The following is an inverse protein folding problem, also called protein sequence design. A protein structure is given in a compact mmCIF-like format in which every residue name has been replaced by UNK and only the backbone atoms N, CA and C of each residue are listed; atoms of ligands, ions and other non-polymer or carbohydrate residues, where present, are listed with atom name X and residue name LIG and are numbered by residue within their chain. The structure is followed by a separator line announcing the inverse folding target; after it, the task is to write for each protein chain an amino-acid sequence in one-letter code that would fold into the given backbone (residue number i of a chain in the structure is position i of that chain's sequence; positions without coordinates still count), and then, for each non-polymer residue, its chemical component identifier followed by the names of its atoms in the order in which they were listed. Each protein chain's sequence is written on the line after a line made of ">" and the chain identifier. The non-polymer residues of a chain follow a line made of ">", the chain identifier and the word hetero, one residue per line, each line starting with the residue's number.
data_IF_612268185972
#
_entry.id   IF_612268185972
#
_cell.length_a   1.000
_cell.length_b   1.000
_cell.length_c   1.000
_cell.angle_alpha   90.00
_cell.angle_beta   90.00
_cell.angle_gamma   90.00
#
_symmetry.space_group_name_H-M   'P 1'
#
loop_
_entity.id
_entity.type
_entity.pdbx_description
1 polymer ?
#
# COMPACT_ATOMS: atom_id res chain seq x y z
N UNK A 1 -32.51 -34.15 -10.51
CA UNK A 1 -33.21 -32.60 -9.65
C UNK A 1 -32.52 -32.08 -8.61
N UNK A 2 -32.18 -30.53 -9.16
CA UNK A 2 -31.15 -30.36 -8.08
C UNK A 2 -32.28 -29.88 -6.75
N UNK A 3 -31.88 -30.24 -5.61
CA UNK A 3 -32.31 -30.25 -3.94
C UNK A 3 -32.08 -28.99 -3.51
N UNK A 4 -32.55 -28.09 -4.08
CA UNK A 4 -32.92 -26.51 -3.07
C UNK A 4 -32.17 -25.64 -3.73
N UNK A 5 -32.13 -24.48 -4.03
CA UNK A 5 -31.31 -23.15 -3.62
C UNK A 5 -31.17 -22.31 -2.78
N UNK A 6 -30.12 -21.74 -2.53
CA UNK A 6 -30.55 -20.82 -1.33
C UNK A 6 -29.88 -19.45 -1.61
N UNK A 7 -30.36 -18.32 -1.61
CA UNK A 7 -30.00 -17.34 -1.94
C UNK A 7 -29.40 -16.31 -0.57
N UNK A 8 -28.01 -16.19 -0.73
CA UNK A 8 -27.47 -15.39 0.23
C UNK A 8 -27.36 -13.84 -0.05
N UNK A 9 -28.08 -13.21 0.72
CA UNK A 9 -27.75 -11.62 0.38
C UNK A 9 -26.73 -10.98 1.09
N UNK A 10 -25.30 -10.58 0.12
CA UNK A 10 -24.34 -10.37 0.53
C UNK A 10 -24.20 -8.90 0.56
N UNK A 11 -23.44 -8.08 2.04
CA UNK A 11 -22.58 -6.98 1.17
C UNK A 11 -21.29 -6.44 1.62
N UNK A 12 -20.77 -5.76 0.69
CA UNK A 12 -19.51 -5.43 0.52
C UNK A 12 -19.13 -4.40 2.34
N UNK A 13 -17.89 -5.11 2.55
CA UNK A 13 -17.45 -4.24 3.68
C UNK A 13 -16.01 -3.28 3.15
N UNK A 14 -15.99 -2.31 3.68
CA UNK A 14 -14.81 -0.90 3.50
C UNK A 14 -13.39 -2.18 3.95
N UNK A 15 -12.79 -2.19 2.83
CA UNK A 15 -11.11 -2.60 3.11
C UNK A 15 -10.54 -2.25 4.66
N UNK A 16 -10.35 -3.64 5.18
CA UNK A 16 -9.13 -2.96 6.46
C UNK A 16 -8.46 -2.32 6.32
N UNK A 17 -8.28 -0.64 7.31
CA UNK A 17 -6.94 -0.42 7.38
C UNK A 17 -5.05 -1.60 7.80
N UNK A 18 -4.35 -1.10 7.12
CA UNK A 18 -3.37 -1.80 7.17
C UNK A 18 -2.65 -2.22 8.50
N UNK A 19 -2.01 -3.48 8.60
CA UNK A 19 -0.95 -3.81 9.46
C UNK A 19 0.38 -3.67 9.22
N UNK A 20 1.31 -3.30 10.17
CA UNK A 20 2.61 -3.36 9.26
C UNK A 20 2.80 -4.36 8.83
N UNK A 21 2.29 -5.73 8.48
CA UNK A 21 2.92 -6.89 7.79
C UNK A 21 2.06 -7.13 6.55
N UNK A 22 0.63 -6.30 6.45
CA UNK A 22 0.06 -5.83 5.16
C UNK A 22 0.52 -4.50 4.74
N UNK A 23 1.32 -3.76 5.05
CA UNK A 23 1.94 -2.49 4.33
C UNK A 23 3.22 -2.87 3.85
N UNK A 24 3.78 -3.76 4.51
CA UNK A 24 5.03 -4.44 3.96
C UNK A 24 4.80 -5.40 2.87
N UNK A 25 3.68 -5.88 2.69
CA UNK A 25 3.20 -7.20 1.32
C UNK A 25 2.63 -6.07 0.37
N UNK A 26 2.45 -4.93 1.44
CA UNK A 26 1.57 -4.01 -0.56
C UNK A 26 2.86 -3.61 -0.94
N UNK A 27 3.66 -2.65 -0.29
CA UNK A 27 5.33 -2.53 -0.51
C UNK A 27 6.13 -3.37 -1.86
N UNK A 28 5.75 -4.66 -0.92
CA UNK A 28 6.55 -5.61 -2.20
C UNK A 28 5.51 -6.14 -3.75
N UNK A 29 4.49 -5.76 -3.52
CA UNK A 29 3.69 -5.82 -4.64
C UNK A 29 2.90 -4.82 -4.88
N UNK A 30 3.19 -3.46 -5.12
CA UNK A 30 2.88 -2.48 -5.31
C UNK A 30 2.71 -1.94 -6.67
N UNK A 31 3.55 -3.04 -7.89
CA UNK A 31 2.91 -2.27 -9.01
C UNK A 31 2.36 -3.44 -9.45
N UNK A 32 1.30 -3.89 -8.88
CA UNK A 32 0.19 -4.81 -9.42
C UNK A 32 -1.06 -4.11 -9.46
N UNK A 33 -1.10 -2.61 -9.45
CA UNK A 33 -1.91 -2.04 -8.84
C UNK A 33 -1.48 -0.71 -10.70
N UNK A 34 -0.38 -1.35 -10.81
CA UNK A 34 -0.25 -0.24 -12.22
C UNK A 34 -0.91 -0.25 -13.42
N UNK A 35 -1.52 0.38 -14.17
CA UNK A 35 -2.42 -0.22 -15.43
C UNK A 35 -1.19 0.25 -16.84
N UNK A 36 -0.41 0.09 -16.77
CA UNK A 36 0.76 0.23 -17.53
C UNK A 36 1.81 -0.90 -17.36
N UNK A 37 1.22 -2.18 -18.61
CA UNK A 37 2.31 -3.49 -18.57
C UNK A 37 3.54 -3.77 -18.23
N UNK A 38 4.21 -2.62 -18.95
CA UNK A 38 5.62 -2.78 -18.42
C UNK A 38 6.04 -2.11 -17.42
N UNK A 39 5.44 -1.31 -16.82
CA UNK A 39 5.92 -0.99 -15.65
C UNK A 39 5.61 -1.57 -14.55
N UNK A 40 4.26 -2.54 -14.43
CA UNK A 40 4.07 -3.45 -13.72
C UNK A 40 5.08 -4.73 -14.00
N UNK A 41 5.59 -4.65 -14.93
CA UNK A 41 6.53 -6.21 -15.37
C UNK A 41 7.98 -5.96 -14.54
N UNK A 42 8.52 -4.39 -14.61
CA UNK A 42 9.76 -4.19 -14.15
C UNK A 42 9.65 -4.26 -12.39
N UNK A 43 7.90 -3.85 -11.78
CA UNK A 43 8.02 -3.76 -10.55
C UNK A 43 7.63 -5.10 -9.72
N UNK A 44 7.69 -5.89 -10.68
CA UNK A 44 6.93 -7.50 -9.85
C UNK A 44 7.73 -8.43 -9.16
N UNK A 45 9.00 -8.39 -9.13
CA UNK A 45 9.90 -8.88 -7.97
C UNK A 45 10.10 -8.37 -7.33
N UNK A 46 10.43 -6.62 -7.15
CA UNK A 46 11.05 -5.64 -6.22
C UNK A 46 10.02 -4.76 -6.09
N UNK A 47 8.77 -4.36 -6.10
CA UNK A 47 8.33 -3.74 -5.69
C UNK A 47 8.62 -2.12 -5.60
N UNK A 48 8.27 -1.68 -4.50
CA UNK A 48 8.30 -0.39 -4.15
C UNK A 48 10.10 -0.78 -2.84
N UNK A 49 11.52 -0.54 -2.93
CA UNK A 49 12.69 -0.77 -1.77
C UNK A 49 13.11 -2.36 -1.41
N UNK A 50 13.77 -2.51 -0.57
CA UNK A 50 13.81 -4.18 -0.28
C UNK A 50 13.52 -3.94 1.07
N UNK A 51 13.51 -5.52 1.21
CA UNK A 51 12.86 -5.68 2.48
C UNK A 51 13.76 -5.03 3.67
N UNK A 52 14.75 -4.87 3.95
CA UNK A 52 15.55 -4.22 5.05
C UNK A 52 15.30 -2.66 5.16
N UNK A 53 15.19 -2.20 3.45
CA UNK A 53 14.80 -0.65 3.85
C UNK A 53 13.23 -0.57 4.14
N UNK A 54 12.29 -1.25 3.69
CA UNK A 54 11.00 -1.12 4.15
C UNK A 54 10.62 -1.07 5.88
N UNK A 55 10.82 -1.80 5.94
CA UNK A 55 10.97 -2.13 7.86
C UNK A 55 11.63 -0.60 8.31
N UNK A 56 12.84 -0.20 7.64
CA UNK A 56 12.89 1.00 8.06
C UNK A 56 12.39 2.61 7.59
N UNK A 57 11.30 2.28 6.57
CA UNK A 57 10.51 3.60 5.96
C UNK A 57 9.51 3.39 7.36
N UNK A 58 8.75 2.52 7.68
CA UNK A 58 7.78 2.04 8.08
C UNK A 58 8.11 2.99 9.72
N UNK A 59 9.18 2.44 10.10
CA UNK A 59 9.80 3.08 11.29
C UNK A 59 9.69 4.34 10.91
N UNK A 60 10.34 5.28 10.08
CA UNK A 60 10.44 6.39 9.52
C UNK A 60 9.19 7.39 9.67
N UNK A 61 8.29 6.73 9.16
CA UNK A 61 6.45 7.18 9.24
C UNK A 61 6.00 7.11 10.50
N UNK A 62 6.68 6.39 11.82
CA UNK A 62 6.27 6.63 12.61
C UNK A 62 7.09 7.58 13.85
N UNK A 63 8.22 7.85 13.27
CA UNK A 63 9.30 8.28 14.07
C UNK A 63 8.74 10.08 13.55
N UNK A 64 8.03 10.23 12.42
CA UNK A 64 7.68 11.71 11.94
C UNK A 64 5.95 11.66 12.71
N UNK A 65 5.96 11.06 12.93
CA UNK A 65 4.11 10.94 13.56
C UNK A 65 3.11 11.28 12.31
N UNK A 66 3.68 10.51 11.27
CA UNK A 66 2.86 10.45 10.17
C UNK A 66 1.36 9.59 10.22
N UNK A 67 1.69 8.40 10.93
CA UNK A 67 1.02 7.07 11.31
C UNK A 67 1.01 7.11 12.69
N UNK A 68 0.23 6.19 13.22
CA UNK A 68 0.06 5.62 14.96
C UNK A 68 -0.56 4.38 14.74
N UNK A 69 0.50 3.37 15.71
CA UNK A 69 -0.74 2.36 15.84
C UNK A 69 -1.92 2.14 16.25
N UNK A 70 -2.76 1.88 16.45
CA UNK A 70 -4.20 1.48 17.02
C UNK A 70 -4.18 0.33 17.46
N UNK A 71 -4.09 -0.34 18.17
CA UNK A 71 -3.95 -2.24 17.87
C UNK A 71 -2.96 -2.35 17.22
N UNK A 72 -3.56 -3.23 16.14
CA UNK A 72 -2.78 -3.60 14.99
C UNK A 72 -2.75 -3.44 13.79
N UNK A 73 -3.37 -2.33 13.75
CA UNK A 73 -3.98 -1.04 12.78
C UNK A 73 -2.75 0.34 12.53
N UNK A 74 -2.24 0.17 11.39
CA UNK A 74 -1.83 1.52 10.94
C UNK A 74 -2.79 3.20 11.01
N UNK A 75 -2.57 4.21 11.62
CA UNK A 75 -4.08 4.99 11.32
C UNK A 75 -3.20 5.99 10.72
N UNK A 76 -3.48 6.50 9.88
CA UNK A 76 -2.98 8.10 9.31
C UNK A 76 -3.14 9.21 10.40
N UNK A 77 -2.58 10.22 10.99
CA UNK A 77 -2.07 11.24 11.81
C UNK A 77 -3.26 12.34 10.87
N UNK A 78 -3.47 13.70 11.68
CA UNK A 78 -3.58 14.56 11.10
C UNK A 78 -2.39 15.60 10.37
N UNK A 79 -1.14 15.41 10.67
CA UNK A 79 -0.03 15.42 9.99
C UNK A 79 0.40 14.46 8.75
N UNK A 80 -0.08 12.88 9.01
CA UNK A 80 0.41 12.51 8.01
C UNK A 80 -0.88 12.73 6.87
N UNK A 81 -1.86 13.01 6.85
CA UNK A 81 -3.02 13.24 6.00
C UNK A 81 -2.62 14.54 5.16
N UNK A 82 -2.27 15.72 6.15
CA UNK A 82 -1.86 17.25 5.36
C UNK A 82 -0.92 16.97 4.91
N UNK A 83 0.12 16.04 4.97
CA UNK A 83 1.76 15.83 4.07
C UNK A 83 1.21 14.81 2.82
N UNK A 84 0.57 14.19 3.56
CA UNK A 84 -0.29 13.46 1.86
C UNK A 84 -0.93 14.21 1.20
N UNK A 85 -1.76 15.20 1.43
CA UNK A 85 -2.73 16.13 0.58
C UNK A 85 -1.85 17.20 0.02
N UNK A 86 -0.41 17.30 0.54
CA UNK A 86 -0.07 18.52 -0.51
C UNK A 86 1.14 17.66 -1.53
N UNK A 87 0.95 15.81 -1.59
CA UNK A 87 2.31 15.25 -2.24
C UNK A 87 1.31 14.29 -3.42
N UNK A 88 0.35 13.77 -2.73
CA UNK A 88 -0.66 13.17 -3.59
C UNK A 88 -0.65 12.82 -5.00
N UNK A 89 -0.98 14.03 -5.20
CA UNK A 89 -1.10 14.36 -6.92
C UNK A 89 0.40 14.49 -8.02
N UNK A 90 1.45 14.66 -7.46
CA UNK A 90 2.60 14.77 -7.70
C UNK A 90 3.47 13.65 -7.90
N UNK A 91 3.85 13.71 -9.17
CA UNK A 91 5.28 12.40 -9.64
C UNK A 91 5.66 11.66 -8.49
N UNK A 92 6.31 12.86 -7.45
CA UNK A 92 7.08 11.68 -6.59
C UNK A 92 6.19 11.21 -5.44
N UNK A 93 4.93 11.07 -5.55
CA UNK A 93 4.10 10.32 -5.43
C UNK A 93 3.90 9.09 -5.97
N UNK A 94 4.02 9.11 -7.48
CA UNK A 94 4.13 7.76 -8.22
C UNK A 94 4.72 6.51 -7.84
N UNK A 95 4.26 5.68 -7.54
CA UNK A 95 4.71 4.19 -7.44
C UNK A 95 5.58 3.74 -8.50
N UNK A 96 5.24 4.28 -9.71
CA UNK A 96 6.05 3.24 -11.03
C UNK A 96 7.32 4.60 -11.37
N UNK A 97 7.36 5.67 -10.72
CA UNK A 97 8.28 7.15 -10.69
C UNK A 97 9.31 6.12 -9.90
N UNK A 98 8.95 5.97 -8.27
CA UNK A 98 10.12 5.14 -7.61
C UNK A 98 10.76 3.63 -8.09
N UNK A 99 9.54 2.64 -8.56
CA UNK A 99 10.89 1.59 -8.91
C UNK A 99 11.10 2.17 -10.53
N UNK A 100 11.33 2.78 -11.18
CA UNK A 100 11.95 3.01 -12.18
C UNK A 100 13.39 3.60 -12.03
N UNK A 101 13.45 4.55 -10.34
CA UNK A 101 14.67 4.47 -9.62
C UNK A 101 15.75 3.37 -9.40
N UNK A 102 14.80 2.29 -8.87
CA UNK A 102 15.33 1.39 -8.34
C UNK A 102 16.09 -0.02 -9.46
N UNK A 103 15.84 0.49 -10.52
CA UNK A 103 16.09 -0.28 -11.72
C UNK A 103 17.10 0.12 -11.94
N UNK A 104 17.38 1.33 -11.91
CA UNK A 104 18.30 1.78 -12.88
C UNK A 104 19.54 2.25 -12.21
#
# INVERSE_FOLDING_TARGET
>A
PVKGCVTEQKQTRPRPLHTESSLLAAMETAGRELSDEAEREAMKDAGIGTPATRAAIIETLFAREYVRREKKSLVPTDKGLAVYAVVRDKKIADVAMTGGWELA
#
